data_IF_063780483173
#
_entry.id   IF_063780483173
#
_cell.length_a   1.000
_cell.length_b   1.000
_cell.length_c   1.000
_cell.angle_alpha   90.00
_cell.angle_beta   90.00
_cell.angle_gamma   90.00
#
_symmetry.space_group_name_H-M   'P 1'
#
loop_
_entity.id
_entity.type
_entity.pdbx_description
1 polymer ?
#
# COMPACT_ATOMS: atom_id res chain seq x y z
N UNK A 1 20.36 13.20 4.55
CA UNK A 1 18.74 12.27 5.06
C UNK A 1 17.93 13.22 5.90
N UNK A 2 16.55 13.56 5.29
CA UNK A 2 15.82 14.37 6.00
C UNK A 2 15.22 13.53 7.24
N UNK A 3 14.73 13.67 8.21
CA UNK A 3 14.16 13.03 9.60
C UNK A 3 12.60 13.87 9.19
N UNK A 4 12.03 14.42 9.06
CA UNK A 4 10.66 15.11 8.09
C UNK A 4 10.15 14.28 7.20
N UNK A 5 11.06 13.80 6.24
CA UNK A 5 10.54 12.77 4.73
C UNK A 5 10.78 11.37 5.62
N UNK A 6 11.43 11.18 6.13
CA UNK A 6 11.25 9.85 6.79
C UNK A 6 9.91 9.42 7.91
N UNK A 7 9.76 10.40 8.67
CA UNK A 7 8.26 10.44 9.36
C UNK A 7 7.14 10.15 8.30
N UNK A 8 7.09 11.35 7.20
CA UNK A 8 6.14 11.28 5.95
C UNK A 8 6.14 9.94 5.69
N UNK A 9 7.11 9.90 5.00
CA UNK A 9 7.20 8.04 4.32
C UNK A 9 6.60 7.11 5.01
N UNK A 10 7.02 7.01 6.22
CA UNK A 10 6.88 5.97 7.42
C UNK A 10 4.92 5.85 7.54
N UNK A 11 4.90 7.16 8.15
CA UNK A 11 3.28 7.60 8.14
C UNK A 11 3.04 7.57 6.96
N UNK A 12 3.03 7.58 5.50
CA UNK A 12 2.38 7.56 4.46
C UNK A 12 2.21 5.76 4.23
N UNK A 13 3.59 5.19 4.76
CA UNK A 13 3.42 3.53 4.92
C UNK A 13 2.47 3.10 5.23
N UNK A 14 2.38 3.17 6.63
CA UNK A 14 1.51 2.85 7.47
C UNK A 14 0.17 3.06 7.18
N UNK A 15 -0.82 4.00 7.02
CA UNK A 15 -1.71 4.79 6.40
C UNK A 15 -2.25 3.59 4.89
N UNK A 16 -1.29 3.54 4.03
CA UNK A 16 -1.19 2.63 3.10
C UNK A 16 -1.88 1.34 3.59
N UNK A 17 -0.93 0.97 4.56
CA UNK A 17 -1.18 -0.64 5.08
C UNK A 17 -2.28 -0.98 5.86
N UNK A 18 -2.82 -0.11 6.41
CA UNK A 18 -4.29 0.28 7.46
C UNK A 18 -5.09 0.24 6.35
N UNK A 19 -5.03 1.05 4.93
CA UNK A 19 -6.08 1.33 4.16
C UNK A 19 -6.52 -0.13 3.24
N UNK A 20 -5.57 -0.89 2.54
CA UNK A 20 -5.67 -1.54 2.79
C UNK A 20 -6.07 -3.22 3.42
N UNK A 21 -5.62 -3.04 4.34
CA UNK A 21 -6.39 -4.32 5.09
C UNK A 21 -8.02 -3.88 5.46
N UNK A 22 -7.79 -2.70 5.76
CA UNK A 22 -9.45 -2.42 6.18
C UNK A 22 -10.37 -2.73 5.02
N UNK A 23 -9.81 -2.09 4.07
CA UNK A 23 -10.34 -2.24 2.42
C UNK A 23 -10.93 -3.91 2.20
N UNK A 24 -9.99 -4.75 2.42
CA UNK A 24 -10.09 -5.98 2.55
C UNK A 24 -11.06 -6.48 3.55
N UNK A 25 -10.76 -6.28 4.68
CA UNK A 25 -12.08 -6.69 5.13
C UNK A 25 -13.67 -6.27 4.97
N UNK A 26 -13.76 -5.10 4.63
CA UNK A 26 -14.65 -5.00 4.35
C UNK A 26 -15.32 -5.08 2.82
N UNK A 27 -14.19 -5.42 1.81
CA UNK A 27 -15.00 -6.12 0.70
C UNK A 27 -14.90 -7.76 1.13
N UNK A 28 -14.16 -8.48 2.01
CA UNK A 28 -14.47 -10.12 2.29
C UNK A 28 -15.64 -10.16 3.15
N UNK A 29 -16.08 -9.44 3.92
CA UNK A 29 -17.44 -9.41 4.53
C UNK A 29 -18.38 -8.87 3.36
N UNK A 30 -18.73 -8.14 3.20
CA UNK A 30 -19.90 -7.79 2.23
C UNK A 30 -19.85 -9.31 1.11
N UNK A 31 -19.12 -9.09 0.41
CA UNK A 31 -18.82 -10.59 -0.43
C UNK A 31 -19.13 -12.05 0.27
N UNK A 32 -19.42 -12.42 1.86
CA UNK A 32 -19.38 -13.29 2.04
C UNK A 32 -18.24 -14.46 2.34
N UNK A 33 -17.27 -13.89 1.94
CA UNK A 33 -16.17 -14.63 1.68
C UNK A 33 -15.13 -15.48 2.80
N UNK A 34 -15.70 -14.33 4.02
CA UNK A 34 -15.24 -14.26 5.63
C UNK A 34 -15.73 -15.16 6.42
N UNK A 35 -17.81 -15.48 5.92
CA UNK A 35 -18.79 -16.40 6.42
C UNK A 35 -18.41 -17.84 5.69
N UNK A 36 -17.99 -18.18 4.59
CA UNK A 36 -17.77 -19.20 4.04
C UNK A 36 -16.67 -19.85 4.97
N UNK A 37 -15.44 -19.24 5.25
CA UNK A 37 -14.22 -19.65 5.57
C UNK A 37 -14.66 -19.58 6.89
N UNK A 38 -15.28 -20.95 7.85
CA UNK A 38 -15.44 -21.16 9.48
C UNK A 38 -14.13 -21.79 10.07
N UNK A 39 -13.21 -22.35 9.36
CA UNK A 39 -11.55 -22.21 9.93
C UNK A 39 -10.65 -21.31 10.48
N UNK A 40 -11.18 -20.70 11.69
CA UNK A 40 -10.49 -19.89 12.29
C UNK A 40 -9.08 -20.51 12.75
N UNK A 41 -7.96 -20.06 11.73
CA UNK A 41 -6.41 -20.27 12.60
C UNK A 41 -5.64 -18.55 12.31
N UNK A 42 -4.99 -18.50 13.73
CA UNK A 42 -4.15 -17.03 13.52
C UNK A 42 -3.39 -17.12 12.18
N UNK A 43 -3.08 -18.05 11.41
CA UNK A 43 -2.65 -17.89 9.93
C UNK A 43 -3.72 -17.48 8.52
N UNK A 44 -5.18 -17.23 9.09
CA UNK A 44 -5.95 -17.37 8.17
C UNK A 44 -5.92 -15.84 8.26
N UNK A 45 -6.11 -15.41 6.52
CA UNK A 45 -5.99 -13.85 6.39
C UNK A 45 -7.33 -12.98 6.80
N UNK A 46 -7.11 -12.01 6.67
CA UNK A 46 -8.41 -10.94 7.60
C UNK A 46 -8.20 -10.81 9.39
N UNK A 47 -8.41 -9.48 9.22
CA UNK A 47 -8.56 -9.72 10.93
C UNK A 47 -9.85 -9.86 12.04
N UNK A 48 -10.79 -10.12 11.09
CA UNK A 48 -12.42 -10.54 11.35
C UNK A 48 -13.27 -9.27 12.38
N UNK A 49 -12.30 -8.40 12.85
CA UNK A 49 -13.20 -7.53 13.61
C UNK A 49 -14.48 -6.64 13.84
N UNK A 50 -14.87 -7.43 12.37
CA UNK A 50 -16.52 -7.44 11.86
C UNK A 50 -16.93 -8.80 12.34
N UNK A 51 -16.78 -9.93 12.27
CA UNK A 51 -17.17 -11.12 12.58
C UNK A 51 -17.48 -11.02 14.01
N UNK A 52 -16.18 -10.49 14.58
CA UNK A 52 -15.79 -10.30 16.30
C UNK A 52 -16.92 -9.85 16.89
N UNK A 53 -17.73 -8.70 16.27
CA UNK A 53 -18.11 -7.81 16.66
C UNK A 53 -17.23 -5.94 17.04
N UNK A 54 -16.11 -6.33 17.10
CA UNK A 54 -15.26 -5.03 17.56
C UNK A 54 -15.41 -4.29 16.93
N UNK A 55 -15.99 -4.02 15.43
CA UNK A 55 -15.96 -2.96 14.57
C UNK A 55 -17.20 -2.79 13.82
N UNK A 56 -18.18 -2.13 13.15
CA UNK A 56 -19.27 -2.28 12.10
C UNK A 56 -18.83 -2.41 10.70
N UNK A 57 -19.15 -2.84 9.95
CA UNK A 57 -18.57 -2.53 8.90
C UNK A 57 -18.53 -1.04 8.22
N UNK A 58 -19.20 -0.22 8.76
CA UNK A 58 -19.46 1.12 8.38
C UNK A 58 -18.05 1.64 9.36
N UNK A 59 -17.58 1.36 10.06
CA UNK A 59 -16.56 2.06 11.14
C UNK A 59 -14.79 1.62 10.13
N UNK A 60 -15.42 0.51 9.99
CA UNK A 60 -13.83 -0.70 9.06
C UNK A 60 -13.84 0.35 7.37
N UNK A 61 -15.37 0.40 6.81
CA UNK A 61 -15.20 1.67 5.45
C UNK A 61 -14.75 2.83 6.14
N UNK A 62 -14.67 3.43 6.69
CA UNK A 62 -14.45 5.20 6.95
C UNK A 62 -12.89 5.01 7.27
N UNK A 63 -12.25 4.10 7.98
CA UNK A 63 -11.08 3.72 8.63
C UNK A 63 -10.13 3.49 7.26
N UNK A 64 -10.88 2.19 6.17
CA UNK A 64 -9.82 2.74 5.03
C UNK A 64 -10.01 4.25 4.02
N UNK A 65 -11.65 4.54 4.01
CA UNK A 65 -11.34 6.18 3.45
C UNK A 65 -10.26 6.93 3.79
N UNK A 66 -10.64 6.69 5.33
CA UNK A 66 -10.07 7.92 5.95
C UNK A 66 -7.76 7.88 5.65
N UNK A 67 -7.79 6.54 5.68
CA UNK A 67 -6.84 5.95 5.49
C UNK A 67 -6.09 5.96 4.22
N UNK A 68 -6.35 6.39 3.24
CA UNK A 68 -6.37 6.30 1.80
C UNK A 68 -6.45 7.32 1.55
N UNK A 69 -6.70 8.60 1.51
CA UNK A 69 -7.03 9.78 1.76
C UNK A 69 -5.87 10.63 2.22
N UNK A 70 -5.17 9.64 3.60
CA UNK A 70 -4.44 10.29 4.51
C UNK A 70 -3.05 9.70 3.14
N UNK A 71 -2.94 8.60 2.78
CA UNK A 71 -1.95 8.43 2.21
C UNK A 71 -1.72 8.74 1.23
N UNK A 72 -2.32 9.40 0.11
CA UNK A 72 -2.57 10.27 -0.69
C UNK A 72 -2.17 11.81 -0.88
N UNK A 73 -2.87 12.09 0.15
CA UNK A 73 -2.54 13.61 0.74
C UNK A 73 -0.66 13.67 1.26
N UNK A 74 -0.61 12.16 2.26
CA UNK A 74 1.10 12.57 2.15
C UNK A 74 1.88 12.64 0.90
N UNK A 75 1.67 11.42 0.05
CA UNK A 75 1.95 11.37 -0.99
C UNK A 75 2.20 12.94 -2.18
N UNK A 76 1.19 13.24 -2.47
CA UNK A 76 1.08 14.50 -3.05
C UNK A 76 1.86 15.31 -2.13
N UNK A 77 1.42 15.93 -1.26
CA UNK A 77 2.73 16.99 -0.13
C UNK A 77 4.01 16.50 -0.50
N UNK A 78 4.49 15.05 -0.38
CA UNK A 78 5.81 14.77 -0.88
C UNK A 78 6.49 15.25 -2.17
N UNK A 79 5.38 14.99 -2.81
CA UNK A 79 5.82 15.08 -4.72
C UNK A 79 5.80 16.61 -4.47
N UNK A 80 4.86 17.65 -3.67
CA UNK A 80 5.06 18.79 -3.73
C UNK A 80 6.20 19.55 -3.20
N UNK A 81 7.07 19.12 -2.46
CA UNK A 81 8.28 19.79 -1.88
C UNK A 81 9.38 19.27 -2.72
N UNK A 82 9.04 17.92 -3.32
CA UNK A 82 10.35 17.58 -4.29
C UNK A 82 10.56 17.97 -5.67
N UNK A 83 8.81 18.43 -6.36
CA UNK A 83 8.82 19.08 -7.57
C UNK A 83 8.85 20.41 -7.93
N UNK A 84 8.19 21.05 -6.43
CA UNK A 84 7.43 22.47 -6.34
C UNK A 84 6.11 22.94 -6.90
N UNK A 85 5.25 21.00 -7.21
CA UNK A 85 3.95 21.29 -7.79
C UNK A 85 3.54 19.74 -7.24
N UNK A 86 1.89 19.99 -6.85
CA UNK A 86 0.87 18.95 -5.94
C UNK A 86 0.97 17.64 -7.09
N UNK A 87 1.01 18.02 -8.52
CA UNK A 87 1.12 17.22 -9.90
C UNK A 87 2.37 16.59 -10.49
N UNK A 88 3.77 17.33 -10.19
CA UNK A 88 5.10 17.15 -10.65
C UNK A 88 4.99 15.79 -10.78
N UNK A 89 5.95 15.85 -12.37
CA UNK A 89 6.32 14.43 -13.09
C UNK A 89 6.81 14.11 -12.15
N UNK A 90 7.06 13.08 -11.54
CA UNK A 90 8.37 12.65 -10.26
C UNK A 90 7.90 10.89 -10.19
N UNK A 91 9.07 9.94 -9.71
CA UNK A 91 8.80 8.59 -9.48
C UNK A 91 7.59 8.59 -8.11
N UNK A 92 7.70 9.59 -7.21
CA UNK A 92 6.93 9.58 -5.91
C UNK A 92 5.53 9.59 -6.52
N UNK A 93 4.82 10.35 -7.57
CA UNK A 93 3.54 10.83 -8.19
C UNK A 93 3.32 9.32 -8.47
N UNK A 94 3.77 8.96 -9.93
CA UNK A 94 3.53 7.11 -10.27
C UNK A 94 3.74 6.79 -9.57
N UNK A 95 4.36 5.97 -8.10
CA UNK A 95 4.53 4.79 -7.34
C UNK A 95 3.06 5.07 -6.60
N UNK A 96 2.73 6.31 -6.36
CA UNK A 96 1.46 6.42 -5.55
C UNK A 96 0.42 6.07 -6.63
N UNK A 97 0.16 6.36 -7.56
CA UNK A 97 -0.71 6.02 -8.62
C UNK A 97 -0.94 5.18 -8.60
N UNK A 98 -0.09 3.86 -8.81
CA UNK A 98 -0.12 2.39 -9.03
C UNK A 98 -0.12 1.90 -7.74
N UNK A 99 0.22 2.35 -6.35
CA UNK A 99 -0.10 1.70 -5.20
C UNK A 99 -1.39 2.05 -4.82
N UNK A 100 -1.76 3.02 -5.01
CA UNK A 100 -3.72 3.30 -4.78
C UNK A 100 -4.19 2.36 -5.47
N UNK A 101 -3.91 2.48 -6.85
CA UNK A 101 -4.48 1.19 -7.85
C UNK A 101 -4.35 -0.01 -7.58
N UNK A 102 -3.62 -0.28 -7.13
CA UNK A 102 -3.21 -2.08 -6.38
C UNK A 102 -3.56 -2.43 -5.17
N UNK A 103 -3.92 -1.16 -4.10
CA UNK A 103 -4.62 -1.03 -3.11
C UNK A 103 -6.03 -1.17 -3.01
N UNK A 104 -6.54 -0.48 -4.22
CA UNK A 104 -8.38 -0.11 -4.41
C UNK A 104 -9.06 -1.51 -5.25
N UNK A 105 -7.78 -2.26 -6.24
CA UNK A 105 -8.30 -2.90 -7.13
C UNK A 105 -7.88 -4.00 -6.66
N UNK A 106 -7.29 -4.39 -5.48
CA UNK A 106 -7.10 -5.74 -4.67
C UNK A 106 -7.99 -6.84 -4.66
N UNK A 107 -8.85 -5.79 -3.62
CA UNK A 107 -10.46 -6.24 -3.65
C UNK A 107 -11.82 -5.74 -3.93
N UNK A 108 -12.01 -4.12 -4.60
CA UNK A 108 -12.36 -3.35 -5.19
C UNK A 108 -13.08 -3.64 -6.32
N UNK A 109 -14.24 -3.74 -6.46
CA UNK A 109 -14.98 -3.87 -7.97
C UNK A 109 -14.64 -2.52 -8.80
N UNK A 110 -14.29 -2.70 -10.09
CA UNK A 110 -14.56 -4.17 -10.80
C UNK A 110 -13.08 -4.98 -10.85
N UNK A 111 -12.14 -4.39 -10.17
CA UNK A 111 -10.82 -5.06 -10.49
C UNK A 111 -10.32 -6.66 -10.11
N UNK A 112 -10.73 -6.42 -8.45
CA UNK A 112 -10.83 -7.86 -7.82
C UNK A 112 -9.40 -8.60 -8.01
N UNK A 113 -8.22 -8.08 -8.23
CA UNK A 113 -7.21 -8.78 -8.05
C UNK A 113 -7.13 -10.52 -7.11
N UNK A 114 -7.05 -10.05 -5.97
CA UNK A 114 -7.41 -11.27 -4.94
C UNK A 114 -8.07 -11.79 -5.17
N UNK A 115 -9.51 -12.12 -5.93
CA UNK A 115 -10.72 -13.03 -6.21
C UNK A 115 -9.94 -13.36 -7.93
N UNK A 116 -9.21 -12.92 -8.80
CA UNK A 116 -8.81 -13.43 -10.04
C UNK A 116 -7.63 -14.24 -9.99
N UNK A 117 -6.84 -14.98 -9.03
CA UNK A 117 -5.85 -15.41 -8.33
C UNK A 117 -4.68 -14.38 -8.81
N UNK A 118 -4.49 -13.22 -9.01
CA UNK A 118 -3.81 -11.82 -8.97
C UNK A 118 -2.97 -11.68 -7.84
N UNK A 119 -3.79 -11.95 -6.70
CA UNK A 119 -3.39 -11.23 -5.25
C UNK A 119 -2.56 -10.99 -4.91
N UNK A 120 -1.23 -12.30 -4.87
CA UNK A 120 -0.03 -12.47 -4.69
C UNK A 120 1.05 -11.71 -5.30
N UNK A 121 0.97 -11.52 -6.22
CA UNK A 121 1.33 -10.06 -7.49
C UNK A 121 1.47 -9.24 -7.31
N UNK A 122 0.04 -8.60 -6.83
CA UNK A 122 -0.54 -7.66 -6.54
C UNK A 122 -0.11 -7.36 -5.70
N UNK A 123 0.05 -7.92 -4.22
CA UNK A 123 0.49 -7.33 -2.96
C UNK A 123 2.30 -7.84 -3.00
N UNK A 124 3.10 -8.76 -3.64
CA UNK A 124 4.53 -8.37 -4.42
C UNK A 124 5.02 -7.03 -4.71
N UNK A 125 4.12 -6.61 -5.75
CA UNK A 125 4.61 -5.56 -6.37
C UNK A 125 3.97 -4.36 -5.94
N UNK A 126 3.10 -4.72 -4.89
CA UNK A 126 2.41 -2.96 -3.88
C UNK A 126 3.46 -2.97 -2.58
N UNK A 127 3.88 -3.82 -1.86
CA UNK A 127 4.67 -3.55 -0.82
C UNK A 127 6.15 -3.82 -0.80
N UNK A 128 6.41 -5.16 -1.93
CA UNK A 128 7.99 -4.50 -2.46
C UNK A 128 8.16 -3.12 -3.30
N UNK A 129 8.14 -3.33 -4.86
CA UNK A 129 9.00 -2.46 -6.03
C UNK A 129 8.23 -1.14 -5.34
N UNK A 130 6.82 -1.12 -5.90
CA UNK A 130 6.19 0.50 -5.27
C UNK A 130 6.12 1.15 -4.21
N UNK A 131 5.96 0.38 -2.91
CA UNK A 131 6.38 0.89 -1.85
C UNK A 131 7.73 1.37 -1.62
N UNK A 132 9.17 0.24 -1.89
CA UNK A 132 10.30 0.29 -1.30
C UNK A 132 10.70 1.07 -2.50
N UNK A 133 10.42 1.01 -3.94
CA UNK A 133 10.98 2.34 -4.47
C UNK A 133 10.92 3.59 -4.05
N UNK A 134 9.54 3.80 -3.88
CA UNK A 134 8.83 4.92 -3.93
C UNK A 134 9.82 5.88 -2.48
N UNK A 135 9.74 4.37 -1.49
CA UNK A 135 10.23 5.14 0.02
C UNK A 135 12.11 5.72 -0.35
N UNK A 136 12.38 5.14 -1.42
CA UNK A 136 14.08 5.15 -1.67
C UNK A 136 14.18 6.63 -2.17
N UNK A 137 13.53 6.78 -3.20
CA UNK A 137 13.36 7.63 -4.02
C UNK A 137 13.48 9.06 -3.53
N UNK A 138 12.36 8.99 -2.22
CA UNK A 138 11.80 10.14 -1.47
C UNK A 138 13.37 10.31 -0.15
N UNK A 139 13.72 9.28 0.32
CA UNK A 139 14.86 9.52 2.00
C UNK A 139 16.00 9.85 0.69
N UNK A 140 16.20 9.27 -0.71
CA UNK A 140 18.06 10.02 -1.07
C UNK A 140 17.57 10.87 -1.98
N UNK A 141 16.07 11.98 -2.37
CA UNK A 141 16.29 13.00 -2.85
C UNK A 141 17.67 14.21 -2.54
N UNK A 142 18.22 14.07 -1.57
CA UNK A 142 19.51 15.24 -1.52
C UNK A 142 20.35 14.27 -2.44
N UNK A 143 20.76 13.76 -2.53
CA UNK A 143 21.80 13.37 -3.59
C UNK A 143 21.59 12.81 -4.48
N UNK A 144 20.00 12.86 -5.42
CA UNK A 144 19.71 12.69 -6.68
C UNK A 144 19.13 14.17 -7.28
N UNK A 145 18.50 15.21 -6.13
CA UNK A 145 18.01 15.95 -6.33
C UNK A 145 16.72 16.29 -7.54
N UNK A 146 16.01 15.22 -7.48
CA UNK A 146 14.72 14.71 -8.49
C UNK A 146 16.04 14.66 -9.94
N UNK A 147 17.27 14.51 -10.25
CA UNK A 147 17.91 13.94 -11.44
C UNK A 147 17.58 12.28 -11.54
N UNK A 148 17.00 12.22 -12.16
CA UNK A 148 16.59 10.15 -12.24
C UNK A 148 18.03 9.33 -12.78
N UNK A 149 18.81 10.28 -13.52
CA UNK A 149 19.98 10.00 -13.81
C UNK A 149 21.08 9.21 -12.68
N UNK A 150 21.05 10.25 -11.86
CA UNK A 150 21.56 10.56 -10.55
C UNK A 150 20.67 9.41 -9.58
N UNK A 151 19.82 8.96 -9.59
CA UNK A 151 18.93 8.40 -8.63
C UNK A 151 19.50 6.14 -8.86
N UNK A 152 19.61 5.64 -8.09
CA UNK A 152 20.22 4.28 -7.82
C UNK A 152 19.00 3.19 -7.46
N UNK A 153 17.67 3.23 -9.39
CA UNK A 153 16.49 2.93 -8.96
C UNK A 153 16.83 1.05 -8.79
N UNK A 154 18.01 0.65 -9.28
CA UNK A 154 18.24 -0.48 -9.70
C UNK A 154 18.91 -1.17 -8.09
N UNK A 155 19.35 -0.41 -7.31
CA UNK A 155 19.59 -1.17 -5.85
C UNK A 155 18.38 -0.83 -5.23
N UNK A 156 17.61 0.00 -5.48
CA UNK A 156 16.01 0.40 -4.68
C UNK A 156 15.02 -1.01 -5.21
N UNK A 157 14.90 -1.46 -6.48
CA UNK A 157 14.34 -2.45 -7.01
C UNK A 157 14.96 -3.38 -6.40
N UNK A 158 16.34 -3.79 -6.27
CA UNK A 158 16.90 -5.28 -5.34
C UNK A 158 16.89 -5.39 -4.18
N UNK A 159 16.76 -4.51 -3.58
CA UNK A 159 16.20 -4.65 -2.12
C UNK A 159 14.94 -4.72 -2.24
N UNK A 160 13.90 -4.13 -2.85
CA UNK A 160 12.80 -4.54 -2.78
C UNK A 160 12.33 -5.92 -2.53
N UNK A 161 12.59 -6.85 -3.41
CA UNK A 161 12.81 -8.23 -3.71
C UNK A 161 12.33 -9.35 -2.59
N UNK A 162 13.27 -9.44 -1.40
CA UNK A 162 13.44 -10.00 -0.39
C UNK A 162 11.90 -8.98 0.61
N UNK A 163 11.91 -8.10 0.66
CA UNK A 163 10.12 -7.36 1.07
C UNK A 163 9.37 -7.91 0.08
N UNK A 164 8.81 -8.05 -1.06
CA UNK A 164 8.23 -8.45 -1.95
C UNK A 164 7.07 -10.13 -1.71
N UNK A 165 9.24 -11.47 -1.87
CA UNK A 165 8.59 -12.27 -1.87
C UNK A 165 8.01 -12.67 -0.27
N UNK A 166 8.62 -11.92 1.20
CA UNK A 166 7.88 -11.95 2.56
C UNK A 166 6.57 -12.09 2.36
N UNK A 167 6.11 -10.59 1.57
CA UNK A 167 4.95 -10.43 1.39
C UNK A 167 3.65 -11.06 0.93
N UNK A 168 4.60 -12.10 -0.14
CA UNK A 168 3.52 -12.63 -1.25
C UNK A 168 3.62 -14.12 -0.33
N UNK A 169 4.38 -14.62 0.23
CA UNK A 169 4.50 -15.71 1.09
C UNK A 169 3.31 -15.64 2.15
N UNK A 170 2.87 -14.36 2.99
CA UNK A 170 2.07 -14.36 4.05
C UNK A 170 0.96 -14.65 3.30
N UNK A 171 0.65 -14.12 2.38
CA UNK A 171 -0.97 -14.48 1.04
C UNK A 171 -0.84 -16.27 0.96
N UNK A 172 -0.27 -16.94 1.07
CA UNK A 172 -0.12 -18.23 0.92
C UNK A 172 -0.76 -19.00 2.12
N UNK A 173 -0.14 -18.58 3.04
CA UNK A 173 -0.70 -19.31 4.50
C UNK A 173 -1.53 -19.29 4.81
#
# INVERSE_FOLDING_TARGET
>A
WSWNMFWLVLGGACLAQIATNASNDYFDHTSSADEINKVASPFNGGSRVIQVGLMTPGQVLITALVSILGTIGIGLYINQQISGYIFGNTPILWTGILGTFLALGYTGDPVRLGYKGFGEIAIALGFGPVMVMGAHYVLTFPMHNNDLALWNWAEALLASIPIALLVMLIVWI
#
